data_IF_388854264364
#
_entry.id   IF_388854264364
#
_cell.length_a   1.000
_cell.length_b   1.000
_cell.length_c   1.000
_cell.angle_alpha   90.00
_cell.angle_beta   90.00
_cell.angle_gamma   90.00
#
_symmetry.space_group_name_H-M   'P 1'
#
loop_
_entity.id
_entity.type
_entity.pdbx_description
1 polymer ?
2 water ?
#
# COMPACT_ATOMS: atom_id res chain seq x y z
N UNK A 1 -14.82 -5.85 28.82
CA UNK A 1 -14.61 -5.60 27.36
C UNK A 1 -15.42 -6.59 26.48
N UNK A 2 -15.31 -6.56 25.18
CA UNK A 2 -15.90 -7.56 24.27
C UNK A 2 -14.86 -8.45 23.77
N UNK A 3 -15.17 -9.72 23.52
CA UNK A 3 -14.28 -10.66 22.86
C UNK A 3 -14.49 -10.71 21.37
N UNK A 4 -15.39 -9.86 20.86
CA UNK A 4 -15.48 -9.81 19.39
C UNK A 4 -14.64 -8.61 18.87
N UNK A 5 -14.32 -8.61 17.58
CA UNK A 5 -13.54 -7.46 17.11
C UNK A 5 -14.37 -6.18 16.98
N UNK A 6 -13.71 -5.05 17.20
CA UNK A 6 -14.34 -3.73 17.15
C UNK A 6 -14.83 -3.46 15.72
N UNK A 7 -14.08 -3.98 14.75
CA UNK A 7 -14.39 -3.67 13.34
C UNK A 7 -14.01 -4.89 12.55
N UNK A 8 -14.79 -5.20 11.53
CA UNK A 8 -14.51 -6.30 10.68
C UNK A 8 -13.72 -5.82 9.45
N UNK A 9 -12.41 -5.96 9.54
CA UNK A 9 -11.49 -5.55 8.46
C UNK A 9 -11.02 -6.74 7.76
N UNK A 10 -11.32 -6.86 6.47
CA UNK A 10 -11.09 -8.04 5.66
C UNK A 10 -10.07 -7.73 4.59
N UNK A 11 -9.20 -8.67 4.28
CA UNK A 11 -8.18 -8.54 3.20
C UNK A 11 -8.72 -9.27 2.00
N UNK A 12 -8.48 -8.72 0.81
CA UNK A 12 -8.93 -9.27 -0.42
C UNK A 12 -7.74 -9.15 -1.42
N UNK A 13 -7.20 -10.26 -1.95
CA UNK A 13 -6.10 -10.13 -2.88
C UNK A 13 -6.56 -9.58 -4.21
N UNK A 14 -5.72 -8.71 -4.73
CA UNK A 14 -6.02 -7.99 -5.96
C UNK A 14 -4.99 -8.09 -7.00
N UNK A 15 -3.69 -8.26 -6.70
CA UNK A 15 -2.69 -8.28 -7.82
C UNK A 15 -1.42 -8.89 -7.31
N UNK A 16 -0.61 -9.41 -8.28
CA UNK A 16 0.79 -9.78 -7.93
C UNK A 16 1.67 -8.54 -7.77
N UNK A 17 2.66 -8.60 -6.90
CA UNK A 17 3.57 -7.45 -6.79
C UNK A 17 4.70 -7.69 -7.83
N UNK A 18 4.67 -6.90 -8.87
CA UNK A 18 5.74 -6.92 -9.92
C UNK A 18 5.78 -5.64 -10.69
N UNK A 19 6.94 -5.39 -11.34
CA UNK A 19 7.07 -4.30 -12.29
C UNK A 19 6.28 -4.66 -13.52
N UNK A 20 5.47 -3.74 -14.00
CA UNK A 20 4.67 -3.99 -15.23
C UNK A 20 5.27 -3.37 -16.45
N UNK A 21 5.74 -4.24 -17.37
CA UNK A 21 6.38 -3.71 -18.58
C UNK A 21 5.50 -2.77 -19.40
N UNK A 22 4.17 -2.95 -19.47
CA UNK A 22 3.32 -2.04 -20.22
C UNK A 22 3.35 -0.67 -19.68
N UNK A 23 3.40 -0.50 -18.32
CA UNK A 23 3.45 0.79 -17.73
C UNK A 23 4.77 1.47 -17.96
N UNK A 24 5.88 0.72 -18.04
CA UNK A 24 7.13 1.29 -18.46
C UNK A 24 6.97 1.83 -19.92
N UNK A 25 6.23 1.24 -20.79
CA UNK A 25 6.15 1.74 -22.16
C UNK A 25 5.23 2.91 -22.21
N UNK A 26 4.03 2.78 -21.65
CA UNK A 26 2.98 3.78 -21.85
C UNK A 26 2.84 4.79 -20.69
N UNK A 27 3.43 4.46 -19.55
CA UNK A 27 3.28 5.33 -18.35
C UNK A 27 2.23 4.72 -17.43
N UNK A 28 1.29 3.96 -17.92
CA UNK A 28 0.29 3.35 -17.02
C UNK A 28 -0.24 2.12 -17.68
N UNK A 29 -0.62 1.13 -16.95
CA UNK A 29 -1.32 0.02 -17.57
C UNK A 29 -2.20 -0.74 -16.62
N UNK A 30 -3.28 -1.32 -17.13
CA UNK A 30 -4.12 -2.11 -16.25
C UNK A 30 -3.40 -3.36 -15.85
N UNK A 31 -3.66 -3.82 -14.67
CA UNK A 31 -3.08 -5.08 -14.21
C UNK A 31 -4.17 -6.13 -14.15
N UNK A 32 -3.85 -7.42 -14.42
CA UNK A 32 -4.83 -8.53 -14.19
C UNK A 32 -5.29 -8.84 -12.75
N UNK A 33 -6.62 -8.90 -12.60
CA UNK A 33 -7.21 -9.18 -11.28
C UNK A 33 -8.18 -10.36 -11.51
N UNK A 34 -8.10 -11.36 -10.62
CA UNK A 34 -8.67 -12.67 -10.96
C UNK A 34 -9.56 -13.23 -9.85
N UNK A 44 -11.25 -13.69 -14.44
CA UNK A 44 -10.86 -12.31 -14.79
C UNK A 44 -11.96 -11.31 -14.47
N UNK A 45 -11.60 -10.28 -13.69
CA UNK A 45 -12.55 -9.22 -13.29
C UNK A 45 -12.57 -8.07 -14.24
N UNK A 46 -13.76 -7.62 -14.66
CA UNK A 46 -13.88 -6.47 -15.54
C UNK A 46 -14.16 -5.11 -14.82
N UNK A 47 -14.61 -5.25 -13.57
CA UNK A 47 -14.98 -4.04 -12.77
C UNK A 47 -14.77 -4.48 -11.33
N UNK A 48 -14.29 -3.54 -10.50
CA UNK A 48 -14.24 -3.75 -9.06
C UNK A 48 -15.53 -3.23 -8.43
N UNK A 49 -16.04 -4.06 -7.53
CA UNK A 49 -17.20 -3.69 -6.76
C UNK A 49 -16.75 -3.54 -5.30
N UNK A 50 -16.60 -2.28 -4.85
CA UNK A 50 -16.02 -2.03 -3.54
C UNK A 50 -16.80 -2.74 -2.42
N UNK A 51 -18.14 -2.77 -2.55
CA UNK A 51 -18.98 -3.22 -1.43
C UNK A 51 -18.97 -4.78 -1.24
N UNK A 52 -18.44 -5.54 -2.19
CA UNK A 52 -18.31 -6.97 -1.93
C UNK A 52 -16.91 -7.36 -1.70
N UNK A 53 -16.77 -8.49 -1.01
CA UNK A 53 -15.46 -8.95 -0.60
C UNK A 53 -15.23 -10.02 -1.61
N UNK A 54 -14.31 -9.82 -2.52
CA UNK A 54 -14.04 -10.67 -3.68
C UNK A 54 -15.05 -10.50 -4.82
N UNK A 80 -2.48 -17.07 3.55
CA UNK A 80 -2.28 -15.97 2.58
C UNK A 80 -1.17 -16.15 1.57
N UNK A 81 -1.43 -15.73 0.37
CA UNK A 81 -0.33 -15.66 -0.51
C UNK A 81 0.30 -14.26 -0.66
N UNK A 82 1.57 -14.19 -0.99
CA UNK A 82 2.25 -12.99 -1.38
C UNK A 82 1.34 -12.25 -2.43
N UNK A 83 1.34 -10.94 -2.35
CA UNK A 83 0.57 -10.11 -3.31
C UNK A 83 0.17 -8.78 -2.69
N UNK A 84 -0.58 -8.05 -3.52
CA UNK A 84 -1.16 -6.70 -3.12
C UNK A 84 -2.67 -6.99 -2.86
N UNK A 85 -3.08 -6.48 -1.71
CA UNK A 85 -4.47 -6.69 -1.15
C UNK A 85 -5.16 -5.36 -0.95
N UNK A 86 -6.50 -5.39 -1.09
CA UNK A 86 -7.33 -4.33 -0.51
C UNK A 86 -7.71 -4.64 0.96
N UNK A 87 -7.87 -3.62 1.72
CA UNK A 87 -8.36 -3.75 3.11
C UNK A 87 -9.75 -3.11 3.05
N UNK A 88 -10.76 -3.90 3.44
CA UNK A 88 -12.18 -3.46 3.36
C UNK A 88 -12.79 -3.60 4.75
N UNK A 89 -13.47 -2.54 5.13
CA UNK A 89 -14.18 -2.51 6.47
C UNK A 89 -15.67 -2.78 6.27
N UNK A 90 -16.28 -3.72 7.03
CA UNK A 90 -17.73 -4.00 6.89
C UNK A 90 -18.52 -2.94 7.60
N UNK A 91 -19.57 -2.45 6.93
CA UNK A 91 -20.65 -1.68 7.54
C UNK A 91 -22.01 -2.29 7.02
N UNK A 92 -23.06 -1.54 7.54
CA UNK A 92 -24.37 -2.03 7.17
C UNK A 92 -24.72 -1.87 5.68
N UNK A 93 -23.99 -0.96 5.01
CA UNK A 93 -24.18 -0.81 3.58
C UNK A 93 -23.29 -1.66 2.70
N UNK A 94 -22.48 -2.52 3.37
CA UNK A 94 -21.47 -3.32 2.67
C UNK A 94 -20.03 -2.94 3.08
N UNK A 95 -19.12 -3.39 2.21
CA UNK A 95 -17.72 -3.03 2.54
C UNK A 95 -17.27 -1.69 1.96
N UNK A 96 -16.40 -1.00 2.70
CA UNK A 96 -15.67 0.18 2.18
C UNK A 96 -14.19 -0.10 2.16
N UNK A 97 -13.53 0.22 1.03
CA UNK A 97 -12.07 0.04 1.01
C UNK A 97 -11.43 1.19 1.74
N UNK A 98 -10.76 0.84 2.83
CA UNK A 98 -10.06 1.89 3.63
C UNK A 98 -8.55 1.97 3.30
N UNK A 99 -8.08 0.91 2.63
CA UNK A 99 -6.64 0.96 2.27
C UNK A 99 -6.26 -0.29 1.56
N UNK A 100 -4.95 -0.57 1.59
CA UNK A 100 -4.38 -1.69 0.86
C UNK A 100 -3.11 -2.10 1.53
N UNK A 101 -2.51 -3.18 1.12
CA UNK A 101 -1.21 -3.59 1.69
C UNK A 101 -0.62 -4.69 0.90
N UNK A 102 0.57 -5.13 1.40
CA UNK A 102 1.33 -6.14 0.71
C UNK A 102 1.69 -7.32 1.63
N UNK A 103 1.42 -8.51 1.17
CA UNK A 103 1.92 -9.71 1.84
C UNK A 103 3.13 -10.19 1.16
N UNK A 104 4.19 -10.35 1.99
CA UNK A 104 5.57 -10.79 1.52
C UNK A 104 6.16 -11.55 2.73
N UNK A 105 6.62 -12.79 2.43
CA UNK A 105 7.45 -13.59 3.39
C UNK A 105 6.70 -13.78 4.73
N UNK A 106 5.38 -14.02 4.57
CA UNK A 106 4.50 -14.35 5.69
C UNK A 106 4.05 -13.12 6.51
N UNK A 107 4.38 -11.92 6.03
CA UNK A 107 4.13 -10.69 6.76
C UNK A 107 3.20 -9.77 5.92
N UNK A 108 2.18 -9.24 6.54
CA UNK A 108 1.33 -8.22 5.85
C UNK A 108 1.76 -6.87 6.29
N UNK A 109 1.94 -5.98 5.31
CA UNK A 109 2.40 -4.61 5.46
C UNK A 109 1.40 -3.58 5.05
N UNK A 110 1.09 -2.62 5.90
CA UNK A 110 0.13 -1.55 5.53
C UNK A 110 0.48 -0.30 6.29
N UNK A 111 -0.38 0.70 6.25
CA UNK A 111 -0.18 1.98 6.92
C UNK A 111 -0.83 1.97 8.27
N UNK A 112 -0.06 2.53 9.20
CA UNK A 112 -0.61 2.79 10.54
C UNK A 112 -1.93 3.52 10.51
N UNK A 113 -2.01 4.58 9.68
CA UNK A 113 -3.27 5.41 9.71
C UNK A 113 -4.49 4.58 9.23
N UNK A 114 -4.24 3.56 8.43
CA UNK A 114 -5.34 2.81 7.85
C UNK A 114 -5.94 1.90 8.91
N UNK A 115 -5.12 1.14 9.68
CA UNK A 115 -5.71 0.16 10.59
C UNK A 115 -5.60 0.56 12.06
N UNK A 116 -4.68 1.45 12.37
CA UNK A 116 -4.43 1.85 13.79
C UNK A 116 -4.24 0.63 14.67
N UNK A 117 -3.68 -0.42 14.13
CA UNK A 117 -3.38 -1.66 14.87
C UNK A 117 -4.48 -2.64 15.01
N UNK A 118 -5.58 -2.41 14.30
CA UNK A 118 -6.72 -3.33 14.40
C UNK A 118 -6.37 -4.70 13.84
N UNK A 119 -6.88 -5.80 14.38
CA UNK A 119 -6.75 -7.07 13.87
C UNK A 119 -7.37 -7.16 12.43
N UNK A 120 -6.70 -7.93 11.61
CA UNK A 120 -7.19 -8.14 10.23
C UNK A 120 -7.65 -9.52 10.02
N UNK A 121 -8.58 -9.79 9.12
CA UNK A 121 -8.99 -11.09 8.69
C UNK A 121 -8.78 -11.43 7.23
N UNK A 122 -8.40 -12.66 6.89
CA UNK A 122 -8.37 -13.03 5.52
C UNK A 122 -8.94 -14.38 5.38
N UNK A 123 -10.09 -14.52 4.76
CA UNK A 123 -10.77 -15.80 4.52
C UNK A 123 -10.81 -16.66 5.79
N UNK A 124 -11.21 -16.02 6.91
CA UNK A 124 -11.33 -16.80 8.15
C UNK A 124 -10.08 -16.84 9.03
N UNK A 125 -8.91 -16.43 8.55
CA UNK A 125 -7.67 -16.36 9.29
C UNK A 125 -7.35 -15.03 9.86
N UNK A 126 -7.00 -14.95 11.15
CA UNK A 126 -6.81 -13.74 11.86
C UNK A 126 -5.32 -13.42 11.76
N UNK A 127 -5.03 -12.12 11.56
CA UNK A 127 -3.67 -11.61 11.39
C UNK A 127 -3.54 -10.48 12.41
N UNK A 128 -2.50 -10.61 13.28
CA UNK A 128 -2.35 -9.66 14.36
C UNK A 128 -1.15 -8.80 14.15
N UNK A 129 -1.16 -7.56 14.69
CA UNK A 129 -0.05 -6.62 14.50
C UNK A 129 1.24 -7.09 15.15
N UNK A 130 2.40 -6.88 14.51
CA UNK A 130 3.69 -7.31 15.09
C UNK A 130 4.59 -6.15 15.34
N UNK A 131 4.44 -5.03 14.60
CA UNK A 131 5.45 -4.00 14.62
C UNK A 131 4.87 -2.79 14.02
N UNK A 132 5.08 -1.63 14.58
CA UNK A 132 4.66 -0.40 13.93
C UNK A 132 5.64 0.74 14.11
N UNK A 133 5.66 1.67 13.16
CA UNK A 133 6.41 2.91 13.33
C UNK A 133 5.45 4.01 12.94
N UNK A 134 4.86 4.65 13.94
CA UNK A 134 3.92 5.73 13.66
C UNK A 134 4.50 6.89 12.84
N UNK A 135 5.77 7.28 13.05
CA UNK A 135 6.35 8.33 12.22
C UNK A 135 6.47 8.00 10.76
N UNK A 136 6.74 6.75 10.44
CA UNK A 136 6.83 6.34 9.04
C UNK A 136 5.41 6.01 8.54
N UNK A 137 4.45 5.97 9.48
CA UNK A 137 3.03 5.56 9.16
C UNK A 137 2.99 4.15 8.70
N UNK A 138 3.79 3.24 9.27
CA UNK A 138 3.88 1.88 8.90
C UNK A 138 3.45 0.89 9.93
N UNK A 139 2.86 -0.22 9.51
CA UNK A 139 2.56 -1.29 10.47
C UNK A 139 2.70 -2.59 9.77
N UNK A 140 3.30 -3.62 10.39
CA UNK A 140 3.37 -4.94 9.90
C UNK A 140 2.71 -6.00 10.82
N UNK A 141 2.21 -7.04 10.18
CA UNK A 141 1.41 -8.14 10.84
C UNK A 141 2.01 -9.41 10.49
N UNK A 142 2.37 -10.18 11.53
CA UNK A 142 2.92 -11.53 11.32
C UNK A 142 4.38 -11.49 10.93
N UNK A 143 5.11 -10.52 11.46
CA UNK A 143 6.56 -10.41 11.40
C UNK A 143 7.00 -9.00 11.29
N UNK A 144 8.33 -8.74 11.29
CA UNK A 144 8.85 -7.41 11.05
C UNK A 144 8.82 -7.11 9.53
N UNK A 145 9.30 -5.92 9.23
CA UNK A 145 9.24 -5.43 7.81
C UNK A 145 9.95 -6.25 6.83
N UNK A 146 9.42 -6.69 5.73
CA UNK A 146 10.14 -7.56 4.79
C UNK A 146 10.45 -6.87 3.48
N UNK A 147 9.93 -5.63 3.33
CA UNK A 147 9.96 -5.05 1.99
C UNK A 147 11.34 -4.54 1.69
N UNK A 148 11.90 -4.88 0.52
CA UNK A 148 13.35 -4.62 0.31
C UNK A 148 13.61 -3.87 -0.99
N UNK A 149 12.61 -3.18 -1.49
CA UNK A 149 12.84 -2.29 -2.66
C UNK A 149 13.82 -1.18 -2.35
N UNK A 150 14.42 -0.63 -3.42
CA UNK A 150 15.40 0.42 -3.29
C UNK A 150 15.16 1.45 -4.34
N UNK A 151 15.61 2.69 -4.01
CA UNK A 151 15.42 3.82 -4.91
C UNK A 151 16.55 4.79 -4.66
N UNK A 152 17.05 5.25 -5.75
CA UNK A 152 18.02 6.33 -5.69
C UNK A 152 17.62 7.30 -6.73
N UNK A 153 18.06 8.54 -6.48
CA UNK A 153 17.65 9.67 -7.20
C UNK A 153 17.73 9.39 -8.71
N UNK A 154 16.66 9.81 -9.39
CA UNK A 154 16.58 9.68 -10.87
C UNK A 154 15.99 8.33 -11.45
N UNK A 155 15.96 7.31 -10.60
CA UNK A 155 15.24 6.03 -10.99
C UNK A 155 13.76 6.24 -10.99
N UNK A 156 13.11 5.40 -11.80
CA UNK A 156 11.63 5.50 -11.69
C UNK A 156 11.14 4.25 -10.99
N UNK A 157 9.89 4.47 -10.51
CA UNK A 157 9.17 3.37 -9.72
C UNK A 157 7.77 3.28 -10.36
N UNK A 158 7.08 2.23 -9.96
CA UNK A 158 5.64 2.08 -10.31
C UNK A 158 4.82 2.03 -9.04
N UNK A 159 3.78 2.88 -9.03
CA UNK A 159 2.77 2.76 -8.00
C UNK A 159 1.80 1.66 -8.49
N UNK A 160 1.69 0.54 -7.81
CA UNK A 160 0.69 -0.45 -8.22
C UNK A 160 -0.56 -0.15 -7.37
N UNK A 161 -1.32 0.77 -7.94
CA UNK A 161 -2.44 1.39 -7.20
C UNK A 161 -3.64 0.53 -7.12
N UNK A 162 -4.08 0.26 -5.90
CA UNK A 162 -5.43 -0.36 -5.70
C UNK A 162 -6.37 0.66 -5.17
N UNK A 163 -7.03 1.37 -6.08
CA UNK A 163 -7.92 2.47 -5.61
C UNK A 163 -9.32 1.94 -5.35
N UNK A 164 -10.03 2.54 -4.41
CA UNK A 164 -11.46 2.13 -4.24
C UNK A 164 -12.19 2.28 -5.56
N UNK A 165 -12.92 1.17 -5.85
CA UNK A 165 -13.78 1.15 -7.05
C UNK A 165 -13.05 0.85 -8.36
N UNK A 166 -11.72 0.62 -8.32
CA UNK A 166 -10.98 0.46 -9.59
C UNK A 166 -10.21 -0.78 -9.52
N UNK A 167 -10.08 -1.47 -10.71
CA UNK A 167 -9.11 -2.53 -10.86
C UNK A 167 -7.68 -2.04 -10.71
N UNK A 168 -6.78 -2.90 -10.31
CA UNK A 168 -5.40 -2.46 -10.09
C UNK A 168 -4.82 -1.81 -11.35
N UNK A 169 -3.94 -0.81 -11.17
CA UNK A 169 -3.28 -0.16 -12.34
C UNK A 169 -1.88 0.13 -11.88
N UNK A 170 -0.90 -0.06 -12.76
CA UNK A 170 0.48 0.34 -12.47
C UNK A 170 0.72 1.65 -13.11
N UNK A 171 1.26 2.66 -12.38
CA UNK A 171 1.53 3.96 -12.91
C UNK A 171 3.02 4.26 -12.64
N UNK A 172 3.76 4.50 -13.73
CA UNK A 172 5.19 4.72 -13.54
C UNK A 172 5.44 6.21 -13.27
N UNK A 173 6.35 6.50 -12.31
CA UNK A 173 6.53 7.85 -11.87
C UNK A 173 7.95 8.02 -11.44
N UNK A 174 8.40 9.28 -11.39
CA UNK A 174 9.77 9.53 -10.93
C UNK A 174 9.65 10.24 -9.58
N UNK A 175 10.05 9.61 -8.45
CA UNK A 175 10.04 10.29 -7.16
C UNK A 175 10.98 11.52 -7.12
N UNK A 176 10.62 12.44 -6.29
CA UNK A 176 11.53 13.62 -5.97
C UNK A 176 12.12 13.41 -4.67
N UNK A 177 13.34 14.05 -4.55
CA UNK A 177 14.13 13.82 -3.38
C UNK A 177 13.82 14.98 -2.39
N UNK A 178 13.77 14.67 -1.08
CA UNK A 178 13.41 15.69 -0.01
C UNK A 178 14.39 15.61 1.18
N UNK A 179 14.78 16.78 1.69
CA UNK A 179 15.53 16.84 2.92
C UNK A 179 14.56 16.75 4.10
N UNK A 180 14.86 15.88 5.06
CA UNK A 180 13.99 15.80 6.22
C UNK A 180 14.72 16.57 7.31
N UNK A 181 14.12 16.68 8.49
CA UNK A 181 14.85 17.29 9.59
C UNK A 181 15.84 16.30 10.30
N UNK A 182 16.07 15.13 9.69
CA UNK A 182 17.05 14.13 10.15
C UNK A 182 17.96 13.54 9.03
N UNK A 183 17.76 13.96 7.78
CA UNK A 183 18.49 13.39 6.64
C UNK A 183 17.71 13.61 5.35
N UNK A 184 17.35 12.54 4.64
CA UNK A 184 16.69 12.68 3.31
C UNK A 184 15.62 11.61 3.11
N UNK A 185 14.67 11.88 2.21
CA UNK A 185 13.61 10.89 1.74
C UNK A 185 13.07 11.23 0.34
N UNK A 186 12.67 10.14 -0.36
CA UNK A 186 12.12 10.34 -1.71
C UNK A 186 10.58 10.37 -1.47
N UNK A 187 9.94 11.05 -2.41
CA UNK A 187 8.43 11.00 -2.33
C UNK A 187 7.89 11.06 -3.68
N UNK A 188 6.63 10.53 -3.83
CA UNK A 188 5.86 10.66 -5.03
C UNK A 188 4.63 11.60 -4.75
N UNK A 189 4.00 12.06 -5.82
CA UNK A 189 2.90 12.99 -5.70
C UNK A 189 1.65 12.09 -5.23
N UNK A 190 0.80 12.79 -4.49
CA UNK A 190 -0.47 12.15 -3.97
C UNK A 190 -1.52 12.14 -5.08
N UNK A 191 -1.42 11.25 -6.03
CA UNK A 191 -2.16 11.28 -7.28
C UNK A 191 -3.23 10.15 -7.38
N UNK A 192 -3.58 9.59 -6.23
CA UNK A 192 -4.59 8.51 -6.18
C UNK A 192 -5.52 8.73 -5.03
N UNK A 193 -6.62 7.95 -4.96
CA UNK A 193 -7.51 8.08 -3.80
C UNK A 193 -6.79 7.91 -2.50
N UNK A 194 -7.19 8.61 -1.47
CA UNK A 194 -6.66 8.25 -0.14
C UNK A 194 -6.81 6.78 0.28
N UNK A 195 -7.86 6.13 -0.25
CA UNK A 195 -8.08 4.75 0.05
C UNK A 195 -7.14 3.75 -0.66
N UNK A 196 -6.19 4.34 -1.44
CA UNK A 196 -5.09 3.60 -2.06
C UNK A 196 -3.98 3.38 -1.05
N UNK A 197 -4.05 4.06 0.11
CA UNK A 197 -2.96 4.02 1.10
C UNK A 197 -2.62 2.58 1.45
N UNK A 198 -1.31 2.24 1.34
CA UNK A 198 -0.80 0.89 1.59
C UNK A 198 -0.43 0.21 0.31
N UNK A 199 -0.85 0.76 -0.85
CA UNK A 199 -0.49 0.08 -2.14
C UNK A 199 1.01 0.12 -2.37
N UNK A 200 1.56 -0.91 -2.94
CA UNK A 200 3.03 -0.89 -3.08
C UNK A 200 3.54 -0.03 -4.19
N UNK A 201 4.75 0.51 -3.92
CA UNK A 201 5.50 1.26 -4.90
C UNK A 201 6.78 0.45 -5.17
N UNK A 202 6.89 -0.02 -6.44
CA UNK A 202 7.89 -1.06 -6.78
C UNK A 202 8.97 -0.46 -7.65
N UNK A 203 10.17 -1.00 -7.41
CA UNK A 203 11.31 -0.68 -8.26
C UNK A 203 11.38 -1.67 -9.45
N UNK A 204 12.36 -1.48 -10.35
CA UNK A 204 12.41 -2.29 -11.58
C UNK A 204 12.75 -3.75 -11.30
N UNK A 205 13.24 -4.11 -10.10
CA UNK A 205 13.44 -5.50 -9.68
C UNK A 205 12.14 -6.17 -9.13
N UNK A 206 11.04 -5.38 -9.08
CA UNK A 206 9.79 -5.93 -8.53
C UNK A 206 9.79 -5.85 -7.03
N UNK A 207 10.71 -5.17 -6.39
CA UNK A 207 10.72 -5.16 -4.90
C UNK A 207 10.12 -3.81 -4.42
N UNK A 208 9.56 -3.87 -3.24
CA UNK A 208 8.73 -2.76 -2.77
C UNK A 208 9.56 -1.70 -2.08
N UNK A 209 9.66 -0.52 -2.67
CA UNK A 209 10.50 0.54 -2.04
C UNK A 209 9.69 1.12 -0.87
N UNK A 210 8.37 1.15 -0.99
CA UNK A 210 7.57 1.79 0.11
C UNK A 210 6.13 1.61 -0.29
N UNK A 211 5.29 2.18 0.56
CA UNK A 211 3.81 2.04 0.38
C UNK A 211 3.27 3.44 0.18
N UNK A 212 2.21 3.53 -0.66
CA UNK A 212 1.56 4.82 -0.98
C UNK A 212 0.79 5.31 0.24
N UNK A 213 0.80 6.66 0.38
CA UNK A 213 -0.17 7.26 1.41
C UNK A 213 0.43 7.72 2.70
N UNK A 214 1.79 7.74 2.83
CA UNK A 214 2.39 8.31 4.07
C UNK A 214 2.58 9.78 3.73
N UNK A 215 1.56 10.61 4.05
CA UNK A 215 1.57 11.99 3.67
C UNK A 215 2.42 12.79 4.66
N UNK A 216 3.38 13.44 4.04
CA UNK A 216 4.24 14.30 4.87
C UNK A 216 4.28 15.66 4.26
N UNK A 217 4.45 16.65 5.17
CA UNK A 217 4.34 18.04 4.75
C UNK A 217 5.69 18.64 4.29
N UNK A 218 5.69 19.47 3.25
CA UNK A 218 6.94 20.09 2.88
C UNK A 218 6.90 21.51 3.53
N UNK A 219 8.09 22.10 3.60
CA UNK A 219 8.31 23.49 4.11
C UNK A 219 7.50 24.47 3.27
N UNK A 220 7.50 24.24 1.96
CA UNK A 220 6.63 24.93 1.00
C UNK A 220 5.11 24.65 1.15
N UNK A 221 4.71 23.83 2.13
CA UNK A 221 3.29 23.57 2.43
C UNK A 221 2.56 22.42 1.70
N UNK A 222 3.20 21.89 0.66
CA UNK A 222 2.69 20.75 -0.12
C UNK A 222 2.73 19.45 0.69
N UNK A 223 1.72 18.55 0.57
CA UNK A 223 1.93 17.17 1.03
C UNK A 223 2.35 16.29 -0.13
N UNK A 224 3.26 15.40 0.23
CA UNK A 224 3.73 14.37 -0.75
C UNK A 224 3.66 13.04 -0.04
N UNK A 225 3.88 11.94 -0.83
CA UNK A 225 3.73 10.54 -0.29
C UNK A 225 5.23 10.04 -0.13
N UNK A 226 5.67 9.98 1.13
CA UNK A 226 7.07 9.60 1.36
C UNK A 226 7.35 8.14 1.22
N UNK A 227 8.51 7.76 0.69
CA UNK A 227 8.77 6.35 0.34
C UNK A 227 9.61 5.63 1.45
N UNK A 228 9.06 4.65 2.19
CA UNK A 228 9.75 4.18 3.41
C UNK A 228 11.27 3.92 3.20
N UNK A 229 11.64 3.10 2.23
CA UNK A 229 13.02 2.55 2.27
C UNK A 229 14.02 3.54 1.74
N UNK A 230 13.55 4.72 1.39
CA UNK A 230 14.46 5.69 0.74
C UNK A 230 14.99 6.61 1.83
N UNK A 231 14.43 6.49 3.03
CA UNK A 231 14.84 7.34 4.16
C UNK A 231 16.30 7.06 4.57
N UNK A 232 17.08 8.13 4.63
CA UNK A 232 18.44 8.11 5.24
C UNK A 232 18.36 9.02 6.43
N UNK A 233 18.73 8.50 7.61
CA UNK A 233 18.36 9.14 8.87
C UNK A 233 19.53 9.90 9.44
#
# INVERSE_FOLDING_TARGET
>A
GSHMLEADLELERAADVRWEEQAEISGSSPILSITISEDGSMSIKNEEEEQTLGGGGSGGGGAGVLWDVPSPPPVGKAELEDGAYRIKQKGILGYSQIGAGVYKEGTFHTMWHVTRGAVLMHKGKRIEPSWADVKKDLISYGGGWKLEGEWKEGEEVQVLALEPGKNPRAVQTKPGLFKTNTGTIGAVSLDFSPGTSGSPIVDKKGKVVGLYGNGVVTRSGAYVSAIANTEKSIEDNPEIEDDIFRK
#
